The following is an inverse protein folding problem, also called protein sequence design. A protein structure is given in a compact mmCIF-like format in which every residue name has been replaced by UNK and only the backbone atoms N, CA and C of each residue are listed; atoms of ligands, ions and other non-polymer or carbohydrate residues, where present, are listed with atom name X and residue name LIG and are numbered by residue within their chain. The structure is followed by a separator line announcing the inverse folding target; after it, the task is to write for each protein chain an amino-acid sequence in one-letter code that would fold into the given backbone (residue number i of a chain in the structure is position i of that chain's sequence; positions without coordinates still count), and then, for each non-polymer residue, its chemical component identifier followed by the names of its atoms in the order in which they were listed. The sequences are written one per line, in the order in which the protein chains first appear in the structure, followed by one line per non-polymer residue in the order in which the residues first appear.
data_IF_430125992676
#
_entry.id   IF_430125992676
#
_cell.length_a   1.000
_cell.length_b   1.000
_cell.length_c   1.000
_cell.angle_alpha   90.00
_cell.angle_beta   90.00
_cell.angle_gamma   90.00
#
_symmetry.space_group_name_H-M   'P 1'
#
loop_
_entity.id
_entity.type
_entity.pdbx_description
1 polymer ?
#
# COMPACT_ATOMS: atom_id res chain seq x y z
N UNK A 1 -0.11 11.96 -11.06
CA UNK A 1 0.77 12.43 -10.63
C UNK A 1 1.83 11.60 -9.57
N UNK A 2 3.05 11.30 -8.80
CA UNK A 2 3.72 10.88 -8.21
C UNK A 2 3.57 10.52 -6.53
N UNK A 3 3.04 9.42 -6.34
CA UNK A 3 2.27 9.59 -4.49
C UNK A 3 3.21 8.36 -4.31
N UNK A 4 3.85 8.89 -3.22
CA UNK A 4 4.60 7.92 -2.02
C UNK A 4 3.81 7.94 -0.67
N UNK A 5 3.78 6.64 -0.32
CA UNK A 5 2.85 6.15 1.32
C UNK A 5 4.39 5.46 1.83
N UNK A 6 4.52 6.28 3.49
CA UNK A 6 5.64 5.45 3.91
C UNK A 6 4.58 4.96 5.02
N UNK A 7 4.81 4.00 5.61
CA UNK A 7 3.99 2.77 6.67
C UNK A 7 4.94 2.13 7.05
N UNK A 8 5.01 1.73 8.83
CA UNK A 8 5.98 1.16 9.05
C UNK A 8 5.08 -0.51 9.48
N UNK A 9 3.49 -0.19 8.44
CA UNK A 9 2.74 -1.70 8.33
C UNK A 9 2.04 -1.93 7.21
N UNK A 10 1.79 -2.78 6.32
CA UNK A 10 1.03 -2.93 5.26
C UNK A 10 0.81 -4.12 5.28
N UNK A 11 0.55 -5.05 3.98
CA UNK A 11 0.33 -6.52 3.30
C UNK A 11 1.29 -7.36 4.11
N UNK A 12 0.73 -8.47 4.59
CA UNK A 12 -0.28 -8.71 4.84
C UNK A 12 -1.15 -8.80 5.59
N UNK A 13 -0.56 -7.60 6.64
CA UNK A 13 -1.43 -7.71 7.93
C UNK A 13 -2.59 -7.17 7.96
N UNK A 14 -3.51 -7.22 8.29
CA UNK A 14 -4.93 -7.02 8.32
C UNK A 14 -5.79 -6.01 9.00
N UNK A 15 -4.81 -5.33 9.91
CA UNK A 15 -5.14 -4.10 10.80
C UNK A 15 -6.10 -2.95 9.72
N UNK A 16 -6.89 -2.14 10.45
CA UNK A 16 -7.63 -0.80 9.74
C UNK A 16 -6.54 -0.12 8.76
N UNK A 17 -5.37 0.32 9.57
CA UNK A 17 -4.54 1.18 9.02
C UNK A 17 -4.08 0.61 7.36
N UNK A 18 -3.86 -0.89 7.34
CA UNK A 18 -3.39 -1.71 5.92
C UNK A 18 -4.99 -1.60 5.03
N UNK A 19 -6.26 -1.50 5.42
CA UNK A 19 -7.25 -1.18 4.75
C UNK A 19 -7.37 -0.33 4.38
N UNK A 20 -7.00 1.19 5.14
CA UNK A 20 -7.36 2.39 4.62
C UNK A 20 -6.12 2.86 3.63
N UNK A 21 -4.90 2.57 3.85
CA UNK A 21 -4.01 2.38 3.01
C UNK A 21 -4.01 2.12 1.51
N UNK A 22 -4.70 0.87 1.66
CA UNK A 22 -4.98 -0.37 0.06
C UNK A 22 -5.70 0.87 -0.86
N UNK A 23 -7.44 1.11 0.54
CA UNK A 23 -7.81 1.85 -0.69
C UNK A 23 -7.81 3.19 -1.27
N UNK A 24 -6.88 3.71 -0.21
CA UNK A 24 -6.21 4.87 -0.68
C UNK A 24 -5.09 4.58 -2.52
N UNK A 25 -4.39 3.64 -2.23
CA UNK A 25 -3.59 3.12 -3.07
C UNK A 25 -4.57 3.15 -4.49
N UNK A 26 -5.45 2.62 -4.41
CA UNK A 26 -6.24 1.73 -5.27
C UNK A 26 -6.99 2.74 -6.42
N UNK A 27 -7.66 4.14 -5.27
CA UNK A 27 -8.80 4.98 -5.72
C UNK A 27 -7.78 5.96 -6.57
N UNK A 28 -6.47 6.25 -6.24
CA UNK A 28 -5.24 7.14 -6.73
C UNK A 28 -4.63 6.49 -7.68
N UNK A 29 -4.95 5.44 -8.34
CA UNK A 29 -4.20 4.93 -9.39
C UNK A 29 -5.71 4.76 -10.16
N UNK A 30 -6.58 4.54 -10.12
CA UNK A 30 -8.23 4.92 -10.45
C UNK A 30 -8.02 6.24 -10.98
N UNK A 31 -7.51 7.38 -10.32
CA UNK A 31 -7.24 8.20 -10.34
C UNK A 31 -6.38 8.70 -11.61
N UNK A 32 -5.65 7.84 -12.09
CA UNK A 32 -4.29 7.62 -13.12
C UNK A 32 -3.29 8.10 -11.99
N UNK A 33 -2.78 8.40 -10.98
CA UNK A 33 -1.91 8.49 -10.29
C UNK A 33 -0.98 6.88 -10.27
N UNK A 34 0.34 7.14 -9.89
CA UNK A 34 0.95 6.75 -9.73
C UNK A 34 1.45 6.25 -8.07
N UNK A 35 1.06 5.15 -7.90
CA UNK A 35 1.37 5.24 -6.36
C UNK A 35 2.48 3.93 -6.10
N UNK A 36 2.91 4.57 -4.82
CA UNK A 36 4.47 3.50 -4.33
C UNK A 36 4.30 3.28 -2.44
N UNK A 37 4.20 2.37 -2.06
CA UNK A 37 4.22 1.71 -1.14
C UNK A 37 5.64 1.60 0.13
N UNK A 38 5.98 2.60 0.76
CA UNK A 38 7.24 1.74 1.95
C UNK A 38 7.09 1.46 2.60
N UNK A 39 6.97 0.24 2.76
CA UNK A 39 6.75 -0.27 4.15
C UNK A 39 8.06 -1.44 4.74
N UNK A 40 7.44 -2.24 5.56
CA UNK A 40 8.79 -3.28 5.94
C UNK A 40 8.06 -4.55 5.27
N UNK A 41 9.33 -5.61 4.85
CA UNK A 41 8.96 -6.60 3.75
C UNK A 41 8.91 -7.82 5.36
N UNK A 42 7.53 -8.44 4.78
CA UNK A 42 7.32 -9.41 5.90
C UNK A 42 7.53 -10.95 5.59
N UNK A 43 8.43 -11.53 6.54
CA UNK A 43 9.19 -13.05 5.83
C UNK A 43 7.37 -13.85 5.38
N UNK A 44 7.76 -14.54 3.62
CA UNK A 44 7.24 -15.18 3.00
C UNK A 44 6.02 -14.73 2.35
N UNK A 45 6.21 -13.05 2.57
CA UNK A 45 5.22 -12.81 1.84
C UNK A 45 5.96 -11.87 0.87
N UNK A 46 4.86 -12.46 -0.12
CA UNK A 46 5.32 -11.51 -1.78
C UNK A 46 4.13 -10.79 -2.52
N UNK A 47 4.17 -9.51 -2.26
CA UNK A 47 3.39 -8.63 -2.57
C UNK A 47 2.80 -8.93 -4.11
N UNK A 48 1.58 -8.92 -4.59
CA UNK A 48 1.06 -9.37 -6.02
C UNK A 48 0.34 -8.03 -6.63
N UNK A 49 0.77 -7.20 -6.25
CA UNK A 49 0.29 -5.96 -6.90
C UNK A 49 0.83 -5.54 -7.67
#
# INVERSE_FOLDING_TARGET
MNIAIFTNNYLPNPYGVTTSIESFRQEFERAGHTVYIFAPQFENYKDKN
#
